data_IF_959197328079
#
_entry.id   IF_959197328079
#
_cell.length_a   1.000
_cell.length_b   1.000
_cell.length_c   1.000
_cell.angle_alpha   90.00
_cell.angle_beta   90.00
_cell.angle_gamma   90.00
#
_symmetry.space_group_name_H-M   'P 1'
#
loop_
_entity.id
_entity.type
_entity.pdbx_description
1 polymer ?
#
# COMPACT_ATOMS: atom_id res chain seq x y z
N UNK A 1 -0.54 -70.82 5.16
CA UNK A 1 -1.77 -70.55 5.21
C UNK A 1 -1.65 -68.98 4.97
N UNK A 2 -0.97 -68.68 4.06
CA UNK A 2 -0.66 -67.64 3.01
C UNK A 2 -2.02 -66.43 2.97
N UNK A 3 -2.58 -65.52 3.69
CA UNK A 3 -3.14 -64.54 2.92
C UNK A 3 -2.70 -63.29 2.14
N UNK A 4 -3.16 -63.66 0.98
CA UNK A 4 -2.57 -62.43 0.09
C UNK A 4 -3.53 -61.13 0.20
N UNK A 5 -2.74 -60.21 0.57
CA UNK A 5 -3.33 -58.63 0.38
C UNK A 5 -3.19 -58.02 -0.84
N UNK A 6 -4.52 -58.47 -1.37
CA UNK A 6 -4.11 -57.52 -2.71
C UNK A 6 -4.56 -55.81 -2.81
N UNK A 7 -3.92 -54.92 -2.93
CA UNK A 7 -4.00 -53.32 -2.77
C UNK A 7 -4.80 -52.96 -4.20
N UNK A 8 -5.65 -52.07 -4.05
CA UNK A 8 -6.79 -51.41 -4.61
C UNK A 8 -5.83 -50.29 -5.86
N UNK A 9 -4.57 -50.63 -6.85
CA UNK A 9 -4.62 -49.64 -7.60
C UNK A 9 -5.32 -49.03 -8.84
N UNK A 10 -6.40 -48.60 -8.62
CA UNK A 10 -7.53 -48.61 -9.68
C UNK A 10 -8.21 -46.82 -9.55
N UNK A 11 -7.98 -46.01 -8.61
CA UNK A 11 -8.54 -44.73 -8.55
C UNK A 11 -7.80 -43.38 -8.84
N UNK A 12 -6.69 -43.35 -8.60
CA UNK A 12 -5.70 -42.51 -9.14
C UNK A 12 -5.35 -41.97 -10.52
N UNK A 13 -5.16 -43.15 -11.14
CA UNK A 13 -5.12 -42.89 -12.72
C UNK A 13 -6.39 -42.65 -13.76
N UNK A 14 -7.61 -42.55 -12.97
CA UNK A 14 -8.62 -42.02 -13.96
C UNK A 14 -8.86 -40.40 -13.34
N UNK A 15 -8.40 -39.71 -12.41
CA UNK A 15 -8.19 -38.25 -11.88
C UNK A 15 -7.19 -37.36 -12.90
N UNK A 16 -6.20 -38.30 -12.86
CA UNK A 16 -5.59 -37.43 -13.85
C UNK A 16 -5.81 -37.74 -15.17
N UNK A 17 -6.80 -38.49 -15.34
CA UNK A 17 -7.22 -38.35 -17.38
C UNK A 17 -7.81 -37.62 -17.52
N UNK A 18 -9.03 -37.58 -16.45
CA UNK A 18 -10.17 -36.31 -16.86
C UNK A 18 -9.51 -35.07 -16.14
N UNK A 19 -8.50 -34.55 -15.73
CA UNK A 19 -7.96 -33.14 -15.59
C UNK A 19 -7.02 -32.75 -17.23
N UNK A 20 -6.66 -34.23 -17.65
CA UNK A 20 -5.94 -33.84 -18.51
C UNK A 20 -6.98 -33.28 -20.03
N UNK A 21 -7.82 -34.32 -20.32
CA UNK A 21 -8.88 -33.47 -21.07
C UNK A 21 -9.63 -31.97 -20.95
N UNK A 22 -9.98 -32.14 -19.61
CA UNK A 22 -10.37 -30.40 -19.16
C UNK A 22 -9.43 -29.73 -19.09
N UNK A 23 -8.25 -30.03 -19.25
CA UNK A 23 -6.90 -28.47 -19.37
C UNK A 23 -7.06 -28.41 -21.40
N UNK A 24 -7.03 -29.86 -21.97
CA UNK A 24 -7.15 -29.14 -23.56
C UNK A 24 -8.40 -28.83 -23.62
N UNK A 25 -9.15 -29.23 -23.24
CA UNK A 25 -11.32 -28.44 -23.58
C UNK A 25 -10.76 -27.12 -23.42
N UNK A 26 -10.61 -26.35 -21.98
CA UNK A 26 -10.22 -24.94 -21.86
C UNK A 26 -9.12 -24.52 -22.82
N UNK A 27 -8.24 -24.83 -23.43
CA UNK A 27 -7.09 -24.50 -24.22
C UNK A 27 -8.06 -24.27 -25.89
N UNK A 28 -8.59 -25.30 -25.97
CA UNK A 28 -9.73 -25.44 -27.06
C UNK A 28 -10.54 -24.18 -27.23
N UNK A 29 -11.29 -24.19 -25.87
CA UNK A 29 -12.30 -22.91 -25.97
C UNK A 29 -11.65 -21.76 -26.03
N UNK A 30 -10.49 -21.57 -24.91
CA UNK A 30 -9.58 -20.11 -25.54
C UNK A 30 -9.02 -19.86 -27.16
N UNK A 31 -9.08 -21.01 -27.83
CA UNK A 31 -8.38 -20.60 -29.15
C UNK A 31 -9.76 -20.19 -29.65
N UNK A 32 -10.91 -20.91 -29.49
CA UNK A 32 -12.17 -20.55 -30.57
C UNK A 32 -12.39 -19.23 -29.95
N UNK A 33 -12.71 -18.61 -28.63
CA UNK A 33 -13.10 -17.23 -27.94
C UNK A 33 -11.85 -16.56 -28.58
N UNK A 34 -11.10 -16.64 -29.14
CA UNK A 34 -9.78 -15.88 -29.35
C UNK A 34 -9.57 -15.60 -30.97
N UNK A 35 -10.40 -16.56 -31.31
CA UNK A 35 -10.30 -16.59 -32.77
C UNK A 35 -11.59 -15.75 -33.72
N UNK A 36 -12.45 -15.11 -33.18
CA UNK A 36 -13.89 -14.85 -33.25
C UNK A 36 -14.03 -13.05 -33.38
N UNK A 37 -12.55 -12.89 -32.96
CA UNK A 37 -12.33 -11.63 -32.87
C UNK A 37 -11.68 -10.78 -33.92
N UNK A 38 -11.11 -11.36 -34.88
CA UNK A 38 -10.19 -10.93 -35.91
C UNK A 38 -10.76 -10.97 -37.47
N UNK A 39 -12.05 -11.05 -37.71
CA UNK A 39 -12.37 -11.63 -38.85
C UNK A 39 -13.79 -10.83 -38.69
N UNK A 40 -14.62 -10.01 -38.17
CA UNK A 40 -16.11 -9.04 -38.17
C UNK A 40 -14.94 -7.92 -38.23
N UNK A 41 -14.78 -7.18 -38.86
CA UNK A 41 -14.46 -5.80 -39.12
C UNK A 41 -15.11 -4.55 -38.03
N UNK A 42 -14.74 -4.85 -37.13
CA UNK A 42 -14.70 -4.33 -35.90
C UNK A 42 -13.37 -3.16 -35.84
N UNK A 43 -13.28 -2.06 -35.81
CA UNK A 43 -12.59 -1.25 -35.65
C UNK A 43 -11.76 -1.42 -34.16
N UNK A 44 -10.99 -1.50 -33.38
CA UNK A 44 -10.27 -1.66 -32.37
C UNK A 44 -10.83 -0.13 -31.71
N UNK A 45 -11.78 -0.81 -30.71
CA UNK A 45 -11.83 0.38 -29.65
C UNK A 45 -11.44 1.73 -29.44
N UNK A 46 -9.96 1.43 -29.49
CA UNK A 46 -8.67 2.00 -28.90
C UNK A 46 -8.63 2.75 -30.31
N UNK A 47 -8.95 3.16 -31.14
CA UNK A 47 -8.68 4.06 -32.38
C UNK A 47 -9.54 5.29 -32.16
N UNK A 48 -10.76 5.30 -30.91
CA UNK A 48 -10.82 6.36 -30.35
C UNK A 48 -10.28 7.16 -30.11
N UNK A 49 -9.08 7.29 -29.61
CA UNK A 49 -8.14 7.96 -28.48
C UNK A 49 -6.60 7.95 -29.45
N UNK A 50 -6.79 7.69 -30.88
CA UNK A 50 -5.28 7.77 -31.02
C UNK A 50 -5.46 9.46 -31.62
N UNK A 51 -4.50 10.60 -31.40
CA UNK A 51 -4.55 11.56 -31.30
C UNK A 51 -4.39 11.80 -33.48
N UNK A 52 -5.64 13.22 -33.56
CA UNK A 52 -5.80 12.82 -35.15
C UNK A 52 -4.29 14.20 -35.23
N UNK A 53 -3.60 13.08 -36.20
CA UNK A 53 -2.35 13.77 -36.69
C UNK A 53 -2.20 14.33 -37.89
N UNK A 54 -4.15 14.93 -37.64
CA UNK A 54 -4.39 15.77 -38.96
C UNK A 54 -4.04 17.33 -38.58
N UNK A 55 -3.06 17.63 -38.97
CA UNK A 55 -3.11 19.56 -38.92
C UNK A 55 -4.16 19.82 -39.12
N UNK A 56 -5.19 20.54 -37.79
CA UNK A 56 -6.16 21.40 -37.41
C UNK A 56 -5.22 22.95 -37.63
N UNK A 57 -5.09 23.55 -38.73
CA UNK A 57 -4.95 24.66 -38.92
C UNK A 57 -5.70 25.59 -38.47
N UNK A 58 -5.30 26.15 -37.00
CA UNK A 58 -6.92 26.89 -36.41
C UNK A 58 -6.19 28.23 -37.07
N UNK A 59 -7.47 28.77 -38.23
CA UNK A 59 -7.35 29.89 -38.66
C UNK A 59 -8.13 30.85 -37.15
N UNK A 60 -7.04 31.83 -37.32
CA UNK A 60 -6.74 32.64 -36.44
C UNK A 60 -5.94 33.62 -35.72
N UNK A 61 -5.12 32.93 -35.07
CA UNK A 61 -4.14 33.44 -33.88
C UNK A 61 -2.57 33.44 -34.52
N UNK A 62 -2.22 32.74 -35.76
CA UNK A 62 -0.70 32.85 -36.51
C UNK A 62 -0.02 32.08 -34.76
N UNK A 63 -0.44 31.18 -34.68
CA UNK A 63 0.52 30.40 -33.61
C UNK A 63 0.80 28.89 -34.39
N UNK A 64 1.82 28.79 -34.18
CA UNK A 64 2.37 27.42 -34.69
C UNK A 64 2.75 26.37 -33.80
N UNK A 65 2.43 25.06 -33.80
CA UNK A 65 2.91 24.07 -32.71
C UNK A 65 4.76 24.16 -33.18
N UNK A 66 5.55 24.38 -32.27
CA UNK A 66 7.25 23.71 -32.44
C UNK A 66 7.37 22.84 -33.19
N UNK A 67 7.81 22.47 -34.17
CA UNK A 67 7.67 20.76 -34.92
C UNK A 67 8.98 20.35 -34.57
N UNK A 68 9.91 20.79 -33.49
CA UNK A 68 10.64 20.09 -32.32
C UNK A 68 10.16 19.61 -30.86
N UNK A 69 8.53 20.25 -30.96
CA UNK A 69 8.45 20.21 -29.48
C UNK A 69 7.61 18.42 -29.74
N UNK A 70 8.47 17.98 -28.50
CA UNK A 70 8.02 16.60 -28.63
C UNK A 70 7.13 15.80 -27.40
N UNK A 71 6.08 14.84 -27.12
CA UNK A 71 5.69 14.75 -25.79
C UNK A 71 6.82 14.47 -24.48
N UNK A 72 6.40 15.11 -23.61
CA UNK A 72 6.90 14.89 -22.54
C UNK A 72 6.42 14.27 -21.45
N UNK A 73 7.25 12.89 -21.32
CA UNK A 73 6.75 11.64 -20.48
C UNK A 73 6.92 12.09 -19.37
N UNK A 74 5.54 12.21 -18.25
CA UNK A 74 5.52 12.44 -17.69
C UNK A 74 6.32 10.78 -16.16
N UNK A 75 6.97 11.04 -15.35
CA UNK A 75 7.49 10.03 -14.87
C UNK A 75 6.38 9.86 -13.56
N UNK A 76 5.95 8.85 -13.81
CA UNK A 76 5.77 7.90 -12.87
C UNK A 76 5.86 8.39 -11.28
N UNK A 77 5.21 9.88 -10.74
CA UNK A 77 5.98 10.15 -9.54
C UNK A 77 5.28 9.61 -8.23
N UNK A 78 5.98 9.19 -7.15
CA UNK A 78 4.83 8.76 -6.18
C UNK A 78 4.09 9.21 -5.57
N UNK A 79 3.08 8.61 -5.10
CA UNK A 79 2.17 9.65 -4.41
C UNK A 79 2.07 10.38 -3.40
N UNK A 80 1.53 10.97 -2.78
CA UNK A 80 1.68 11.68 -1.29
C UNK A 80 1.40 10.79 -0.50
N UNK A 81 2.27 10.99 0.60
CA UNK A 81 2.49 9.60 2.25
C UNK A 81 0.81 10.42 2.86
N UNK A 82 0.30 9.22 3.04
CA UNK A 82 -0.58 8.99 3.49
C UNK A 82 -0.53 8.99 5.33
N UNK A 83 -0.65 10.17 6.29
CA UNK A 83 -0.25 9.58 7.28
C UNK A 83 -1.42 9.83 8.29
N UNK A 84 -1.47 9.04 9.57
CA UNK A 84 -2.58 8.97 9.94
C UNK A 84 -2.88 10.03 10.87
N UNK A 85 -4.14 10.53 11.56
CA UNK A 85 -4.30 11.74 12.40
C UNK A 85 -4.30 10.96 13.71
N UNK A 86 -4.20 11.67 14.64
CA UNK A 86 -4.31 11.03 16.34
C UNK A 86 -4.79 12.14 17.16
N UNK A 87 -5.68 11.59 18.06
CA UNK A 87 -6.31 12.70 18.99
C UNK A 87 -5.52 12.34 20.55
N UNK A 88 -6.37 12.89 21.53
CA UNK A 88 -5.77 12.42 22.73
C UNK A 88 -5.76 11.01 23.19
N UNK A 89 -5.08 10.45 23.55
CA UNK A 89 -4.55 9.43 24.00
C UNK A 89 -4.88 9.06 25.81
N UNK A 90 -5.68 8.20 26.21
CA UNK A 90 -5.67 8.12 27.84
C UNK A 90 -4.80 6.40 27.78
N UNK A 91 -3.97 6.88 29.22
CA UNK A 91 -3.78 5.77 29.61
C UNK A 91 -3.44 5.32 31.30
N UNK A 92 -3.38 4.40 31.51
CA UNK A 92 -3.06 4.04 32.81
C UNK A 92 -1.73 4.25 33.54
N UNK A 93 -2.42 5.11 35.01
CA UNK A 93 -1.03 5.31 35.88
C UNK A 93 0.50 4.83 35.77
N UNK A 94 1.19 4.82 35.76
CA UNK A 94 2.76 4.24 36.29
C UNK A 94 2.74 2.11 35.51
N UNK A 95 2.09 3.07 34.57
CA UNK A 95 2.09 1.35 32.93
C UNK A 95 2.85 1.73 32.34
N UNK A 96 3.81 0.93 31.83
CA UNK A 96 4.82 0.99 30.83
C UNK A 96 4.00 0.29 29.32
N UNK A 97 3.25 -0.72 29.14
CA UNK A 97 2.82 -1.25 28.26
C UNK A 97 1.07 -1.01 27.78
N UNK A 98 1.37 -0.28 26.90
CA UNK A 98 0.00 0.84 26.51
C UNK A 98 -0.81 -0.16 25.51
N UNK A 99 -2.06 -0.70 25.58
CA UNK A 99 -3.29 -1.84 24.88
C UNK A 99 -4.23 -0.63 24.17
N UNK A 100 -3.74 -1.36 23.12
CA UNK A 100 -5.05 -0.64 22.23
C UNK A 100 -4.67 0.61 21.01
N UNK A 101 -3.24 1.05 21.21
CA UNK A 101 -2.89 2.28 20.43
C UNK A 101 -3.69 2.45 19.51
N UNK A 102 -2.94 1.46 18.33
CA UNK A 102 -3.75 1.60 17.01
C UNK A 102 -2.43 2.79 16.61
N UNK A 103 -1.15 2.28 15.99
CA UNK A 103 -0.45 3.22 15.45
C UNK A 103 -0.84 2.45 13.93
N UNK A 104 -0.76 3.14 12.87
CA UNK A 104 -1.14 2.27 11.98
C UNK A 104 -0.67 2.98 10.16
N UNK A 105 0.22 2.31 9.58
CA UNK A 105 0.37 2.53 7.87
C UNK A 105 -0.87 2.44 7.39
N UNK A 106 -1.65 3.28 6.45
CA UNK A 106 -2.70 3.58 5.87
C UNK A 106 -2.74 2.59 4.62
N UNK A 107 -3.29 1.95 4.20
CA UNK A 107 -2.88 1.13 3.05
C UNK A 107 -2.59 1.37 1.98
N UNK A 108 -3.09 3.08 1.26
CA UNK A 108 -2.75 3.82 0.08
C UNK A 108 -0.98 4.13 0.38
N UNK A 109 -0.79 3.48 1.51
CA UNK A 109 0.67 4.14 1.30
C UNK A 109 1.54 2.48 0.68
N UNK A 110 1.00 1.60 0.16
CA UNK A 110 1.47 0.42 -0.51
C UNK A 110 2.19 1.01 -1.64
N UNK A 111 3.28 -0.22 -1.55
CA UNK A 111 4.18 0.29 -2.83
C UNK A 111 4.75 1.20 -2.05
N UNK A 112 5.15 2.00 -1.48
CA UNK A 112 5.50 3.00 -1.62
C UNK A 112 6.04 3.02 -0.29
N UNK A 113 5.40 3.20 0.73
CA UNK A 113 5.82 3.78 2.23
C UNK A 113 6.45 2.78 2.84
N UNK A 114 6.86 2.66 4.03
CA UNK A 114 7.11 2.79 5.26
C UNK A 114 6.62 3.72 6.32
N UNK A 115 5.96 3.32 7.76
CA UNK A 115 6.01 4.31 8.05
C UNK A 115 6.89 3.61 9.65
N UNK A 116 7.56 4.95 10.61
CA UNK A 116 7.99 4.92 11.43
C UNK A 116 7.46 6.01 12.73
N UNK A 117 7.18 5.38 14.01
CA UNK A 117 6.16 6.30 14.84
C UNK A 117 6.79 6.43 15.90
N UNK A 118 7.49 8.08 16.54
CA UNK A 118 8.14 8.34 18.07
C UNK A 118 7.48 9.10 18.29
N UNK A 119 6.88 8.61 20.05
CA UNK A 119 5.90 9.14 20.68
C UNK A 119 7.05 9.94 21.61
N UNK A 120 7.45 11.10 21.93
CA UNK A 120 7.87 12.40 22.67
C UNK A 120 6.79 12.91 23.73
N UNK A 121 7.14 13.28 24.83
CA UNK A 121 7.09 14.42 25.69
C UNK A 121 7.23 16.14 25.26
N UNK A 122 6.46 16.50 25.23
CA UNK A 122 6.82 18.27 25.15
C UNK A 122 7.17 19.03 26.50
N UNK A 123 7.91 20.07 26.34
CA UNK A 123 7.88 20.91 27.73
C UNK A 123 6.84 21.92 27.09
N UNK A 124 7.21 22.58 28.10
CA UNK A 124 6.43 24.00 28.65
C UNK A 124 6.33 25.26 27.12
N UNK A 125 7.88 24.96 26.55
CA UNK A 125 8.19 25.58 25.34
C UNK A 125 7.77 25.01 24.03
N UNK A 126 7.15 23.71 24.21
CA UNK A 126 6.63 22.54 23.05
C UNK A 126 8.39 22.09 22.32
N UNK A 127 9.54 22.38 23.33
CA UNK A 127 10.27 21.11 22.91
C UNK A 127 10.16 19.64 23.24
N UNK A 128 11.24 18.90 22.62
CA UNK A 128 10.97 17.36 23.06
C UNK A 128 11.61 17.63 24.42
N UNK A 129 10.88 16.89 25.48
CA UNK A 129 11.69 16.67 26.74
C UNK A 129 12.64 15.43 26.79
N UNK A 130 11.49 14.40 26.12
CA UNK A 130 11.81 12.82 26.25
C UNK A 130 10.94 12.07 25.18
N UNK A 131 11.97 10.77 24.94
CA UNK A 131 11.04 9.88 24.06
C UNK A 131 10.78 8.90 24.51
N UNK A 132 9.41 9.01 24.39
CA UNK A 132 8.76 7.59 25.58
C UNK A 132 8.59 6.21 24.37
N UNK A 133 8.61 6.06 22.79
CA UNK A 133 8.57 5.12 22.45
C UNK A 133 9.13 5.53 21.11
N UNK A 134 9.79 4.06 20.20
CA UNK A 134 10.38 4.59 18.73
C UNK A 134 9.67 3.35 18.56
N UNK A 135 9.15 3.18 16.88
CA UNK A 135 9.02 1.78 16.46
C UNK A 135 10.27 1.29 14.91
N UNK A 136 9.71 0.27 14.95
CA UNK A 136 10.83 -0.32 13.66
C UNK A 136 9.98 -0.15 12.66
N UNK A 137 10.25 -0.03 11.37
CA UNK A 137 9.31 0.27 10.00
C UNK A 137 7.73 -0.68 10.28
N UNK A 138 6.59 0.31 10.23
CA UNK A 138 5.24 -0.46 9.90
C UNK A 138 5.17 -0.43 8.33
N UNK A 139 4.95 -1.54 8.16
CA UNK A 139 4.24 -2.00 6.56
C UNK A 139 2.76 -0.91 6.22
N UNK A 140 2.60 -1.30 4.86
CA UNK A 140 1.12 -0.41 4.46
C UNK A 140 -0.08 -1.23 5.04
N UNK A 141 -1.09 -1.43 5.50
CA UNK A 141 -2.17 -1.99 5.78
C UNK A 141 -1.57 -2.82 7.41
N UNK A 142 -0.80 -2.49 7.77
CA UNK A 142 -0.48 -2.75 9.31
C UNK A 142 -0.53 -1.82 10.53
N UNK A 143 -0.81 -2.20 11.28
CA UNK A 143 -0.67 -1.23 13.05
C UNK A 143 0.10 -2.22 13.75
N UNK A 144 0.36 -1.33 14.78
CA UNK A 144 0.96 -1.67 16.00
C UNK A 144 -0.68 -1.50 17.00
N UNK A 145 -0.67 -2.49 17.87
CA UNK A 145 -2.51 -2.28 18.76
C UNK A 145 -1.52 -2.05 19.89
N UNK A 146 -0.36 -2.61 20.37
CA UNK A 146 0.09 -2.59 21.92
C UNK A 146 1.56 -1.95 21.53
N UNK A 147 1.79 -1.34 22.52
CA UNK A 147 3.43 -0.59 22.84
C UNK A 147 3.61 -0.63 24.09
N UNK A 148 5.23 -0.76 24.12
CA UNK A 148 6.08 -0.35 25.36
C UNK A 148 6.61 0.45 25.49
N UNK A 149 6.48 1.42 26.17
CA UNK A 149 6.98 2.85 26.86
C UNK A 149 8.60 2.77 27.61
N UNK A 150 9.60 3.42 27.03
CA UNK A 150 10.66 3.55 28.11
C UNK A 150 10.08 3.58 29.59
N UNK A 151 9.21 4.24 30.47
CA UNK A 151 8.54 4.20 31.46
C UNK A 151 7.05 4.49 31.85
N UNK A 152 6.58 4.31 32.65
CA UNK A 152 5.01 4.73 33.24
C UNK A 152 5.16 6.50 33.24
N UNK A 153 3.83 6.85 33.13
CA UNK A 153 3.66 8.25 33.47
C UNK A 153 2.82 8.08 34.83
N UNK A 154 3.46 9.13 35.68
CA UNK A 154 2.42 9.68 37.19
C UNK A 154 0.91 10.26 36.50
N UNK A 155 0.08 10.11 37.15
CA UNK A 155 -1.36 10.56 37.24
C UNK A 155 -1.12 12.53 36.31
N UNK A 156 -1.85 12.26 35.41
CA UNK A 156 -1.71 13.93 34.91
C UNK A 156 -2.22 14.09 33.51
N UNK A 157 -1.85 15.33 33.21
CA UNK A 157 -1.96 15.62 31.55
C UNK A 157 -0.93 15.77 30.89
N UNK A 158 -0.33 15.67 30.01
CA UNK A 158 1.02 15.97 29.00
C UNK A 158 0.90 16.08 27.89
N UNK A 159 1.62 17.51 27.60
CA UNK A 159 1.38 17.58 25.94
C UNK A 159 2.56 16.41 25.29
N UNK A 160 2.78 15.41 24.10
CA UNK A 160 2.86 14.94 23.39
C UNK A 160 3.20 15.06 21.85
N UNK A 161 4.11 14.72 21.23
CA UNK A 161 4.11 14.96 20.15
C UNK A 161 4.84 13.57 19.37
N UNK A 162 3.80 13.07 17.88
CA UNK A 162 3.86 11.87 17.76
C UNK A 162 4.83 12.15 16.34
N UNK A 163 5.85 11.62 16.22
CA UNK A 163 6.62 12.10 14.94
C UNK A 163 6.17 11.00 14.11
N UNK A 164 5.59 11.33 12.93
CA UNK A 164 5.93 9.87 11.67
C UNK A 164 7.04 10.68 11.06
N UNK A 165 7.84 9.39 10.62
CA UNK A 165 8.73 9.35 9.33
C UNK A 165 8.06 8.37 8.68
N UNK A 166 8.19 9.16 7.18
CA UNK A 166 8.00 7.95 6.04
C UNK A 166 9.22 7.60 5.86
N UNK A 167 9.69 6.28 4.88
CA UNK A 167 10.62 5.93 4.20
C UNK A 167 9.95 5.15 3.10
N UNK A 168 10.73 5.34 1.93
CA UNK A 168 10.38 4.77 0.52
C UNK A 168 11.08 3.51 0.89
N UNK A 169 9.80 2.49 0.22
CA UNK A 169 10.09 1.19 0.39
C UNK A 169 11.47 0.49 -0.93
N UNK A 170 11.49 1.18 -1.69
CA UNK A 170 12.37 0.43 -3.04
C UNK A 170 13.90 0.82 -2.07
N UNK A 171 14.23 1.81 -1.84
CA UNK A 171 15.69 2.53 -1.45
C UNK A 171 16.06 2.49 0.12
N UNK A 172 14.85 2.96 0.96
CA UNK A 172 14.32 3.05 2.29
C UNK A 172 14.95 4.51 3.06
N UNK A 173 14.56 5.26 1.76
CA UNK A 173 15.06 6.61 2.06
C UNK A 173 13.89 7.52 2.66
N UNK A 174 14.14 8.64 3.98
CA UNK A 174 13.49 9.11 4.57
C UNK A 174 12.70 9.73 3.71
N UNK A 175 11.28 10.48 3.96
CA UNK A 175 11.12 10.98 3.32
C UNK A 175 10.12 12.45 4.01
N UNK A 176 9.71 13.56 3.79
CA UNK A 176 8.87 14.59 4.28
C UNK A 176 8.14 13.91 5.64
N UNK A 177 8.15 14.22 6.73
CA UNK A 177 7.73 13.67 8.17
C UNK A 177 6.40 14.72 8.70
N UNK A 178 6.00 14.10 9.58
CA UNK A 178 5.38 15.40 10.17
C UNK A 178 5.20 14.64 11.58
N UNK A 179 4.75 16.05 12.02
CA UNK A 179 4.89 16.24 13.49
C UNK A 179 3.34 16.39 13.97
N UNK A 180 2.65 15.09 14.83
CA UNK A 180 1.25 15.32 15.31
C UNK A 180 1.26 15.71 16.75
N UNK A 181 0.44 17.14 17.41
CA UNK A 181 0.38 17.54 18.56
C UNK A 181 -0.52 17.01 19.53
N UNK A 182 -0.16 16.45 20.82
CA UNK A 182 -2.07 16.03 21.18
C UNK A 182 -1.55 15.84 22.44
N UNK A 183 -2.55 15.35 23.18
CA UNK A 183 -2.12 15.48 24.88
C UNK A 183 -2.47 14.00 25.61
N UNK A 184 -1.52 13.44 26.24
CA UNK A 184 -1.62 12.34 27.01
C UNK A 184 -2.43 12.34 28.18
N UNK A 185 -3.31 11.81 28.39
CA UNK A 185 -4.06 11.97 30.29
C UNK A 185 -4.17 10.72 30.33
N UNK A 186 -3.34 10.83 31.94
CA UNK A 186 -2.95 9.51 32.20
C UNK A 186 -3.72 9.56 33.67
N UNK A 187 -4.32 8.19 33.42
CA UNK A 187 -5.85 8.01 35.05
C UNK A 187 -5.12 7.25 35.97
#
# INVERSE_FOLDING_TARGET
MTEDTKEPKTQEQNSDRKWKILVVILAVLLLLTGGTMIFWGGVPFFSAFAPNNGGSTSQGTGLVVDPNASEFVVPELPPGVVIPGFGSMIIPANTKNIIGINLYNPIENDGWYYLTFTLCLLDKNGEVLETLYESQLVPPGLYLQDIQLSRGLSKGQYDAVMHVQPYSIGDLTPTNNANINFTIIVK
#
